data_IF_510920213205
#
_entry.id   IF_510920213205
#
_cell.length_a   1.000
_cell.length_b   1.000
_cell.length_c   1.000
_cell.angle_alpha   90.00
_cell.angle_beta   90.00
_cell.angle_gamma   90.00
#
_symmetry.space_group_name_H-M   'P 1'
#
loop_
_entity.id
_entity.type
_entity.pdbx_description
1 polymer ?
#
# COMPACT_ATOMS: atom_id res chain seq x y z
N UNK A 1 -7.23 1.88 -3.30
CA UNK A 1 -6.03 0.81 -3.02
C UNK A 1 -5.13 1.72 -1.27
N UNK A 2 -5.06 0.28 -1.11
CA UNK A 2 -4.33 0.45 0.29
C UNK A 2 -3.16 0.22 0.50
N UNK A 3 -2.19 1.21 0.94
CA UNK A 3 -0.52 0.87 1.43
C UNK A 3 -0.15 1.53 2.51
N UNK A 4 0.08 0.79 3.17
CA UNK A 4 -0.03 0.92 4.65
C UNK A 4 1.43 1.50 5.11
N UNK A 5 1.81 2.49 5.89
CA UNK A 5 3.19 2.95 6.18
C UNK A 5 3.15 4.10 6.10
N UNK A 6 4.09 4.50 5.49
CA UNK A 6 5.08 6.22 4.95
C UNK A 6 5.96 5.79 4.12
N UNK A 7 5.41 6.31 2.78
CA UNK A 7 6.00 6.33 1.56
C UNK A 7 7.00 7.66 1.80
N UNK A 8 8.17 7.04 0.79
CA UNK A 8 9.39 8.51 0.14
C UNK A 8 8.13 9.06 -0.67
N UNK A 9 9.15 10.14 -0.67
CA UNK A 9 8.33 11.33 -1.74
C UNK A 9 8.80 11.20 -3.37
N UNK A 10 9.87 10.88 -3.07
CA UNK A 10 10.62 10.94 -4.54
C UNK A 10 11.68 9.59 -4.98
N UNK A 11 11.69 9.30 -5.97
CA UNK A 11 12.93 8.28 -6.26
C UNK A 11 14.30 9.30 -5.83
N UNK A 12 14.38 10.34 -5.30
CA UNK A 12 15.91 11.08 -5.25
C UNK A 12 16.21 10.72 -3.38
N UNK A 13 15.37 10.28 -2.90
CA UNK A 13 15.31 9.56 -1.97
C UNK A 13 16.26 8.17 -1.59
N UNK A 14 17.31 8.20 -1.05
CA UNK A 14 18.48 7.09 -0.94
C UNK A 14 17.67 5.70 -0.76
N UNK A 15 17.56 4.76 -1.59
CA UNK A 15 17.12 3.57 -1.33
C UNK A 15 15.64 3.60 -1.71
N UNK A 16 14.80 4.54 -2.46
CA UNK A 16 13.86 4.58 -3.20
C UNK A 16 13.54 4.08 -4.20
N UNK A 17 12.53 3.31 -4.76
CA UNK A 17 12.31 2.51 -5.63
C UNK A 17 10.91 3.47 -6.36
N UNK A 18 10.34 3.28 -7.47
CA UNK A 18 9.05 3.59 -7.93
C UNK A 18 7.88 2.51 -7.35
N UNK A 19 6.84 2.71 -7.31
CA UNK A 19 5.76 1.70 -6.36
C UNK A 19 4.32 1.94 -7.40
N UNK A 20 4.39 1.42 -8.68
CA UNK A 20 3.20 1.34 -9.49
C UNK A 20 2.18 1.03 -9.08
N UNK A 21 1.17 2.04 -10.10
CA UNK A 21 -0.15 2.09 -9.26
C UNK A 21 -0.92 1.27 -10.49
N UNK A 22 -1.96 0.03 -10.66
CA UNK A 22 -2.87 -0.21 -11.56
C UNK A 22 -4.21 -0.50 -10.87
N UNK A 23 -4.88 -0.01 -12.45
CA UNK A 23 -6.35 -0.26 -11.92
C UNK A 23 -7.04 -1.31 -13.34
N UNK A 24 -7.65 -1.91 -12.94
CA UNK A 24 -8.67 -2.98 -13.67
C UNK A 24 -10.05 -2.39 -13.66
N UNK A 25 -10.71 -2.13 -14.63
CA UNK A 25 -12.28 -1.73 -14.49
C UNK A 25 -12.99 -3.09 -15.24
N UNK A 26 -12.64 -4.50 -15.26
CA UNK A 26 -12.91 -5.60 -15.67
C UNK A 26 -13.32 -6.37 -13.93
N UNK A 27 -12.45 -5.92 -13.66
CA UNK A 27 -12.20 -6.59 -12.19
C UNK A 27 -12.59 -5.70 -10.70
N UNK A 28 -12.77 -4.30 -11.25
CA UNK A 28 -13.48 -3.47 -10.29
C UNK A 28 -12.10 -3.37 -9.34
N UNK A 29 -11.18 -3.49 -9.70
CA UNK A 29 -10.07 -3.31 -8.80
C UNK A 29 -8.90 -2.55 -8.68
N UNK A 30 -7.78 -2.27 -7.99
CA UNK A 30 -6.33 -2.01 -7.70
C UNK A 30 -5.34 -2.67 -7.49
N UNK A 31 -3.89 -2.51 -8.22
CA UNK A 31 -2.98 -3.23 -7.46
C UNK A 31 -1.88 -2.17 -7.76
N UNK A 32 -1.07 -2.07 -6.51
CA UNK A 32 -0.23 -1.65 -6.49
C UNK A 32 1.45 -2.66 -6.37
N UNK A 33 2.57 -2.41 -6.71
CA UNK A 33 3.65 -3.22 -7.63
C UNK A 33 4.79 -2.57 -7.65
N UNK A 34 5.75 -3.11 -7.56
CA UNK A 34 6.88 -2.31 -7.94
C UNK A 34 7.44 -2.69 -9.42
N UNK A 35 6.55 -3.32 -10.34
CA UNK A 35 6.78 -3.75 -11.81
C UNK A 35 6.26 -2.68 -12.50
N UNK A 36 7.18 -2.29 -14.12
CA UNK A 36 6.38 -1.10 -14.39
C UNK A 36 5.48 -1.43 -15.62
N UNK A 37 5.53 -2.99 -15.91
CA UNK A 37 4.40 -3.64 -16.78
C UNK A 37 3.07 -4.10 -16.35
N UNK A 38 1.68 -3.53 -16.27
CA UNK A 38 0.59 -3.70 -16.05
C UNK A 38 0.48 -5.22 -16.28
N UNK A 39 0.14 -5.98 -15.25
CA UNK A 39 -0.58 -7.41 -15.23
C UNK A 39 -1.46 -7.51 -16.11
N UNK A 40 -1.64 -8.36 -16.70
CA UNK A 40 -3.32 -8.73 -17.96
C UNK A 40 -4.41 -8.72 -17.05
N UNK A 41 -5.32 -7.85 -17.68
CA UNK A 41 -6.62 -7.35 -17.41
C UNK A 41 -6.78 -6.04 -16.57
N UNK A 42 -4.87 -5.12 -16.34
CA UNK A 42 -4.64 -4.32 -15.42
C UNK A 42 -4.04 -2.91 -16.79
N UNK A 43 -4.69 -1.59 -15.69
CA UNK A 43 -3.67 -1.04 -17.25
C UNK A 43 -3.17 0.51 -15.82
N UNK A 44 -2.40 0.89 -16.47
CA UNK A 44 -1.31 1.83 -15.33
C UNK A 44 -2.18 2.79 -15.07
N UNK A 45 -2.36 3.56 -13.80
CA UNK A 45 -3.13 4.14 -13.12
C UNK A 45 -3.25 6.07 -13.87
N UNK A 46 -3.62 6.56 -13.84
CA UNK A 46 -3.57 7.96 -14.81
C UNK A 46 -3.06 9.09 -13.50
N UNK A 47 -2.92 8.61 -12.09
CA UNK A 47 -2.43 9.33 -11.43
C UNK A 47 -0.32 9.24 -10.61
N UNK A 48 0.09 10.04 -10.48
CA UNK A 48 1.31 9.67 -9.74
C UNK A 48 1.21 8.33 -9.05
N UNK A 49 2.33 7.88 -9.26
CA UNK A 49 2.86 6.39 -8.20
C UNK A 49 3.63 6.95 -7.69
N UNK A 50 3.96 5.86 -6.24
CA UNK A 50 4.18 5.95 -5.24
C UNK A 50 5.53 5.80 -5.26
N UNK A 51 6.54 5.77 -3.96
CA UNK A 51 7.32 5.18 -3.93
C UNK A 51 7.60 4.33 -2.33
N UNK A 52 8.81 3.83 -2.62
CA UNK A 52 9.21 2.39 -1.47
C UNK A 52 10.19 2.60 -1.17
N UNK A 53 10.74 1.58 -0.29
CA UNK A 53 12.10 1.14 0.01
C UNK A 53 12.24 -0.16 -0.74
N UNK A 54 13.68 -0.71 -1.58
CA UNK A 54 13.91 -1.95 -1.98
C UNK A 54 14.28 -2.58 -0.81
N UNK A 55 14.99 -2.19 0.20
CA UNK A 55 15.91 -2.96 1.46
C UNK A 55 15.69 -2.17 2.81
N UNK A 56 15.36 -2.44 3.76
CA UNK A 56 15.48 -1.88 4.73
C UNK A 56 16.57 -1.08 5.37
N UNK A 57 16.40 0.02 5.57
CA UNK A 57 17.58 1.28 5.75
C UNK A 57 17.92 1.22 7.50
N UNK A 58 19.22 1.42 7.31
CA UNK A 58 19.98 1.17 9.26
C UNK A 58 18.97 2.26 9.41
N UNK A 59 18.62 1.57 11.13
CA UNK A 59 18.32 2.55 11.91
C UNK A 59 16.99 3.35 11.86
N UNK A 60 16.15 2.60 10.15
CA UNK A 60 15.23 3.22 10.38
C UNK A 60 13.91 1.52 10.66
N UNK A 61 12.49 2.33 11.54
CA UNK A 61 12.00 1.37 11.98
C UNK A 61 10.74 0.93 10.81
N UNK A 62 10.75 -0.08 9.67
CA UNK A 62 10.22 -0.12 8.64
C UNK A 62 9.44 -1.90 8.45
N UNK A 63 8.39 -1.56 7.86
CA UNK A 63 7.38 -2.66 8.22
C UNK A 63 7.45 -3.63 6.56
N UNK A 64 7.73 -4.80 5.82
CA UNK A 64 7.34 -5.61 4.89
C UNK A 64 5.95 -5.30 4.11
N UNK A 65 5.92 -4.78 2.65
CA UNK A 65 4.54 -4.44 2.15
C UNK A 65 4.61 -6.16 1.94
N UNK A 66 3.66 -6.86 1.47
CA UNK A 66 3.30 -7.72 0.93
C UNK A 66 2.01 -7.91 -0.11
N UNK A 67 1.78 -8.17 -1.11
CA UNK A 67 1.03 -8.67 -2.46
C UNK A 67 -0.12 -9.84 -1.28
N UNK A 68 -1.16 -9.48 -1.35
CA UNK A 68 -2.37 -10.33 -0.88
C UNK A 68 -3.38 -10.77 -1.90
N UNK A 69 -3.80 -11.86 -2.27
CA UNK A 69 -5.14 -11.74 -3.43
C UNK A 69 -6.20 -12.60 -2.82
N UNK A 70 -7.18 -11.88 -3.08
CA UNK A 70 -8.49 -13.03 -2.73
C UNK A 70 -8.99 -13.75 -4.54
N UNK A 71 -8.76 -14.95 -4.26
CA UNK A 71 -9.39 -16.05 -5.43
C UNK A 71 -10.25 -15.81 -5.88
N UNK A 72 -11.50 -15.76 -5.02
CA UNK A 72 -13.10 -15.51 -5.05
C UNK A 72 -13.74 -14.78 -5.90
N UNK A 73 -12.60 -12.87 -5.74
CA UNK A 73 -13.44 -11.95 -5.72
C UNK A 73 -11.82 -11.39 -7.26
N UNK A 74 -11.05 -12.22 -7.42
CA UNK A 74 -9.69 -11.37 -8.06
C UNK A 74 -9.05 -10.40 -7.99
N UNK A 75 -9.60 -9.58 -6.50
CA UNK A 75 -9.24 -8.67 -5.79
C UNK A 75 -7.70 -8.02 -4.96
N UNK A 76 -7.02 -7.55 -4.73
CA UNK A 76 -5.74 -7.48 -4.57
C UNK A 76 -5.32 -6.37 -3.61
N UNK A 77 -4.52 -6.49 -2.71
CA UNK A 77 -4.20 -5.10 -1.38
C UNK A 77 -2.74 -5.73 -1.30
N UNK A 78 -2.14 -4.66 -1.24
CA UNK A 78 -0.25 -4.30 -0.23
C UNK A 78 -0.21 -3.83 0.27
N UNK A 79 -0.44 -4.94 1.75
CA UNK A 79 -0.27 -4.69 3.06
C UNK A 79 1.16 -4.46 3.66
N UNK A 80 0.62 -3.87 4.60
CA UNK A 80 2.18 -4.11 5.29
C UNK A 80 1.62 -4.58 7.39
N UNK A 81 2.27 -5.15 8.49
CA UNK A 81 1.87 -5.47 9.49
C UNK A 81 0.59 -4.86 10.34
N UNK A 82 -0.27 -3.65 10.33
CA UNK A 82 -1.04 -3.98 10.81
C UNK A 82 -2.56 -4.01 9.79
N UNK A 83 -2.57 -4.51 8.78
CA UNK A 83 -3.40 -5.05 7.20
C UNK A 83 -3.64 -6.50 7.63
N UNK A 84 -2.61 -7.38 7.59
CA UNK A 84 -2.19 -8.62 7.08
C UNK A 84 -3.47 -9.40 7.82
N UNK A 85 -3.93 -9.08 9.22
CA UNK A 85 -4.85 -9.62 9.89
C UNK A 85 -6.17 -9.56 9.13
N UNK A 86 -6.95 -8.64 9.37
CA UNK A 86 -7.62 -8.40 7.93
C UNK A 86 -8.18 -9.40 6.67
N UNK A 87 -6.75 -9.05 6.04
CA UNK A 87 -6.90 -10.04 4.68
C UNK A 87 -6.79 -11.21 5.10
N UNK A 88 -6.22 -11.99 5.50
CA UNK A 88 -6.38 -13.16 6.29
C UNK A 88 -7.79 -13.66 6.38
N UNK A 89 -8.39 -13.09 7.58
CA UNK A 89 -9.83 -12.94 8.03
C UNK A 89 -10.96 -12.80 6.84
N UNK A 90 -10.59 -12.25 6.20
CA UNK A 90 -11.30 -12.13 4.15
C UNK A 90 -11.09 -13.15 3.44
N UNK A 91 -10.26 -13.93 3.54
CA UNK A 91 -10.20 -14.68 2.49
C UNK A 91 -8.73 -14.63 1.18
N UNK A 92 -8.43 -13.40 1.70
CA UNK A 92 -6.98 -13.26 0.68
C UNK A 92 -6.13 -14.06 1.07
N UNK A 93 -5.08 -14.26 0.57
CA UNK A 93 -4.21 -15.22 0.18
C UNK A 93 -2.42 -14.36 0.12
N UNK A 94 -1.56 -14.64 1.21
CA UNK A 94 -0.45 -13.33 0.66
C UNK A 94 -0.04 -14.61 -0.56
N UNK A 95 0.38 -13.80 -1.62
CA UNK A 95 1.25 -14.36 -2.64
C UNK A 95 2.80 -14.00 -2.84
N UNK A 96 3.13 -13.41 -2.05
CA UNK A 96 4.48 -12.72 -1.58
C UNK A 96 5.24 -12.30 -0.84
N UNK A 97 6.44 -13.46 -0.36
CA UNK A 97 6.89 -13.23 1.03
C UNK A 97 7.21 -11.50 1.60
N UNK A 98 8.04 -10.56 0.50
CA UNK A 98 8.07 -9.23 0.86
C UNK A 98 8.78 -8.92 -0.48
N UNK A 99 7.41 -7.66 -0.90
CA UNK A 99 7.90 -7.08 -2.00
C UNK A 99 8.21 -5.37 -2.30
N UNK A 100 8.33 -5.20 -0.87
CA UNK A 100 9.18 -3.95 -0.51
C UNK A 100 9.31 -3.59 0.99
N UNK A 101 9.49 -2.22 1.23
CA UNK A 101 9.20 -1.49 2.57
C UNK A 101 9.11 -0.20 2.72
N UNK A 102 8.19 -0.19 3.60
CA UNK A 102 7.17 1.29 4.44
C UNK A 102 8.25 1.84 5.84
N UNK A 103 8.11 3.09 5.77
CA UNK A 103 8.23 3.15 7.13
C UNK A 103 7.59 2.99 8.21
N UNK A 104 7.08 2.75 9.39
CA UNK A 104 6.00 2.61 10.26
C UNK A 104 5.94 4.24 10.69
N UNK A 105 6.49 5.02 11.17
CA UNK A 105 6.39 5.88 11.22
C UNK A 105 7.32 7.01 10.50
N UNK A 106 6.42 8.50 10.43
CA UNK A 106 7.49 8.97 9.76
C UNK A 106 8.77 9.20 9.71
N UNK A 107 9.87 9.59 8.71
CA UNK A 107 10.98 9.58 8.88
C UNK A 107 11.57 10.74 9.74
N UNK A 108 11.94 10.66 11.11
CA UNK A 108 13.08 11.59 11.67
C UNK A 108 13.73 12.96 10.86
N UNK A 109 13.00 13.24 9.61
CA UNK A 109 13.84 14.31 9.41
C UNK A 109 14.43 15.60 10.34
N UNK A 110 15.45 15.89 9.97
CA UNK A 110 16.17 17.24 10.03
C UNK A 110 15.66 18.05 9.24
N UNK A 111 14.75 18.64 8.82
CA UNK A 111 14.58 19.58 8.13
C UNK A 111 13.85 19.69 6.70
N UNK A 112 13.20 18.33 6.34
CA UNK A 112 12.17 19.22 5.35
C UNK A 112 10.50 18.54 5.42
N UNK A 113 9.94 19.42 5.69
CA UNK A 113 8.26 19.19 6.01
C UNK A 113 7.51 18.64 4.87
N UNK A 114 6.69 17.49 4.48
CA UNK A 114 5.43 17.36 4.13
C UNK A 114 5.85 15.66 3.33
N UNK A 115 5.71 14.58 4.35
CA UNK A 115 5.48 13.34 4.25
C UNK A 115 4.10 12.88 4.48
N UNK A 116 3.50 12.19 3.34
CA UNK A 116 2.21 11.92 3.31
C UNK A 116 2.24 10.44 4.34
N UNK A 117 1.48 10.57 5.42
CA UNK A 117 0.79 9.41 6.01
C UNK A 117 -0.44 8.91 5.05
N UNK A 118 0.25 8.12 4.22
CA UNK A 118 -1.35 7.38 3.16
C UNK A 118 -2.51 6.10 3.89
N UNK A 119 -2.64 6.90 5.07
CA UNK A 119 -4.16 6.33 5.74
C UNK A 119 -5.48 7.10 5.35
N UNK A 120 -5.32 8.11 4.88
CA UNK A 120 -6.95 9.00 5.35
C UNK A 120 -6.83 9.83 3.42
N UNK A 121 -5.64 10.69 3.28
CA UNK A 121 -6.53 11.37 1.79
C UNK A 121 -6.64 11.17 0.59
N UNK A 122 -6.32 9.82 0.45
CA UNK A 122 -6.74 9.03 -0.98
C UNK A 122 -7.42 8.05 -0.61
N UNK A 123 -7.72 7.37 1.29
CA UNK A 123 -8.98 6.72 1.88
C UNK A 123 -10.19 7.26 2.01
N UNK A 124 -10.14 8.76 1.43
CA UNK A 124 -11.21 9.26 1.94
C UNK A 124 -11.75 9.14 0.58
N UNK A 125 -11.05 9.74 -0.65
CA UNK A 125 -11.47 9.82 -2.16
C UNK A 125 -11.95 8.41 -2.43
N UNK A 126 -11.31 7.67 -2.08
CA UNK A 126 -11.72 5.86 -2.35
C UNK A 126 -12.90 5.12 -1.09
N UNK A 127 -13.37 6.02 -0.67
CA UNK A 127 -14.25 5.56 0.72
C UNK A 127 -15.12 6.65 0.28
N UNK A 128 -15.65 7.13 -0.46
CA UNK A 128 -16.79 7.83 -1.18
C UNK A 128 -17.02 7.25 -2.31
N UNK A 129 -16.13 6.53 -2.64
CA UNK A 129 -16.29 5.39 -4.01
C UNK A 129 -16.48 3.62 -3.64
N UNK A 130 -16.49 3.52 -2.30
CA UNK A 130 -16.43 1.98 -1.68
C UNK A 130 -16.53 1.92 -0.29
N UNK A 131 -18.39 2.26 0.37
CA UNK A 131 -19.26 1.93 1.12
C UNK A 131 -18.60 0.81 2.14
N UNK A 132 -17.68 0.14 2.88
CA UNK A 132 -17.25 -0.62 3.71
C UNK A 132 -16.37 -0.80 4.50
N UNK A 133 -15.39 -0.40 3.75
CA UNK A 133 -13.92 -0.64 4.32
C UNK A 133 -13.14 0.42 5.23
N UNK A 134 -13.44 1.20 5.05
CA UNK A 134 -12.76 2.49 6.41
C UNK A 134 -13.22 2.29 7.80
N UNK A 135 -14.26 2.15 8.09
CA UNK A 135 -15.00 1.90 9.81
C UNK A 135 -14.43 0.46 10.16
N UNK A 136 -14.37 -0.41 9.87
CA UNK A 136 -13.77 -1.96 10.24
C UNK A 136 -12.58 -1.76 10.39
N UNK A 137 -11.55 -1.17 9.45
CA UNK A 137 -10.07 -1.06 9.92
C UNK A 137 -10.08 -0.35 10.75
N UNK A 138 -10.25 0.84 11.17
CA UNK A 138 -10.41 1.85 12.32
C UNK A 138 -10.45 1.56 13.76
N UNK A 139 -12.01 0.74 13.63
CA UNK A 139 -12.44 0.04 14.45
C UNK A 139 -11.15 -0.99 15.30
N UNK A 140 -10.40 -1.84 14.22
CA UNK A 140 -9.78 -2.42 14.62
C UNK A 140 -8.48 -2.80 14.68
N UNK A 141 -7.84 -1.24 14.69
CA UNK A 141 -6.55 -0.45 14.54
C UNK A 141 -6.69 0.12 16.01
N UNK A 142 -8.01 0.55 16.45
CA UNK A 142 -8.70 1.49 17.62
C UNK A 142 -9.02 0.49 19.06
N UNK A 143 -9.13 -1.09 18.49
CA UNK A 143 -9.78 -1.37 19.80
C UNK A 143 -8.49 -2.13 20.46
N UNK A 144 -8.27 -2.17 22.02
CA UNK A 144 -7.77 -2.56 22.79
C UNK A 144 -7.09 -4.18 22.81
#
# INVERSE_FOLDING_TARGET
>A
MWTEGYQPLSNTETGAIAFNDFYSTEYDDNWSDVITTPPNGYQAAVFDNGYVYYEQLSGQQMECLQLWVNPTTNDHMTLASPGLKWAEQNGYVQTENCLAYVLTSPPTSTGDSKQVKVVDAQAKKLRDAATSYSEELLQSILAP
#
